data_IF_298470593098
#
_entry.id   IF_298470593098
#
_cell.length_a   1.000
_cell.length_b   1.000
_cell.length_c   1.000
_cell.angle_alpha   90.00
_cell.angle_beta   90.00
_cell.angle_gamma   90.00
#
_symmetry.space_group_name_H-M   'P 1'
#
loop_
_entity.id
_entity.type
_entity.pdbx_description
1 polymer ?
#
# COMPACT_ATOMS: atom_id res chain seq x y z
N UNK A 1 17.09 -6.54 -18.53
CA UNK A 1 15.39 -6.49 -17.87
C UNK A 1 15.17 -5.53 -16.94
N UNK A 2 14.45 -4.23 -17.35
CA UNK A 2 14.14 -3.33 -16.26
C UNK A 2 12.56 -3.58 -15.84
N UNK A 3 12.69 -3.81 -14.36
CA UNK A 3 11.25 -4.12 -13.87
C UNK A 3 10.74 -2.61 -13.34
N UNK A 4 10.07 -2.29 -13.54
CA UNK A 4 8.94 -1.08 -13.61
C UNK A 4 8.39 -1.00 -12.66
N UNK A 5 8.44 -0.83 -11.55
CA UNK A 5 7.76 -0.55 -10.18
C UNK A 5 6.54 0.41 -10.60
N UNK A 6 5.87 0.34 -10.96
CA UNK A 6 4.53 1.11 -10.89
C UNK A 6 3.47 1.00 -9.43
N UNK A 7 4.03 2.26 -8.47
CA UNK A 7 2.96 2.14 -7.54
C UNK A 7 1.88 2.57 -8.35
N UNK A 8 1.09 1.56 -8.81
CA UNK A 8 -0.04 1.62 -8.89
C UNK A 8 -0.84 1.56 -7.44
N UNK A 9 -1.59 2.17 -6.84
CA UNK A 9 -2.46 2.27 -5.82
C UNK A 9 -4.05 1.35 -6.28
N UNK A 10 -3.67 -0.29 -6.66
CA UNK A 10 -4.72 -0.82 -7.07
C UNK A 10 -5.60 -0.76 -5.88
N UNK A 11 -6.69 -0.55 -6.06
CA UNK A 11 -7.87 -0.31 -5.56
C UNK A 11 -8.27 -2.08 -6.31
N UNK A 12 -7.30 -3.00 -6.44
CA UNK A 12 -8.13 -4.65 -6.58
C UNK A 12 -8.83 -4.97 -5.87
N UNK A 13 -9.76 -4.52 -6.52
CA UNK A 13 -11.32 -5.15 -5.72
C UNK A 13 -11.23 -6.86 -6.06
N UNK A 14 -11.47 -7.53 -5.57
CA UNK A 14 -10.84 -9.09 -5.60
C UNK A 14 -12.38 -8.82 -6.63
N UNK A 15 -12.26 -10.00 -7.88
CA UNK A 15 -13.52 -10.36 -8.52
C UNK A 15 -14.48 -10.79 -7.16
N UNK A 16 -15.65 -10.49 -7.64
CA UNK A 16 -17.25 -10.76 -7.13
C UNK A 16 -17.83 -11.95 -7.12
N UNK A 17 -16.80 -13.09 -6.43
CA UNK A 17 -17.42 -14.31 -6.39
C UNK A 17 -18.93 -14.25 -5.99
N UNK A 18 -19.84 -15.32 -6.25
CA UNK A 18 -21.02 -15.04 -5.50
C UNK A 18 -21.59 -14.82 -4.22
N UNK A 19 -20.47 -14.54 -3.30
CA UNK A 19 -20.93 -13.99 -1.64
C UNK A 19 -20.42 -12.81 -1.65
N UNK A 20 -19.85 -12.43 -2.68
CA UNK A 20 -19.70 -10.72 -2.38
C UNK A 20 -20.79 -9.83 -2.27
N UNK A 21 -20.61 -8.73 -1.08
CA UNK A 21 -21.35 -7.56 -1.19
C UNK A 21 -21.44 -7.12 -2.39
N UNK A 22 -22.96 -6.94 -2.60
CA UNK A 22 -23.24 -5.77 -3.42
C UNK A 22 -23.40 -4.86 -3.10
N UNK A 23 -22.92 -3.44 -3.30
CA UNK A 23 -23.35 -2.17 -2.81
C UNK A 23 -24.54 -1.32 -3.12
N UNK A 24 -25.65 -1.02 -2.35
CA UNK A 24 -26.66 -0.92 -2.79
C UNK A 24 -27.02 0.69 -3.15
N UNK A 25 -27.64 1.16 -4.52
CA UNK A 25 -27.65 2.78 -4.94
C UNK A 25 -28.16 3.38 -4.25
N UNK A 26 -28.36 4.60 -3.60
CA UNK A 26 -29.00 4.80 -2.93
C UNK A 26 -28.95 6.03 -3.00
N UNK A 27 -30.42 6.87 -2.91
CA UNK A 27 -30.39 8.70 -3.34
C UNK A 27 -30.63 9.14 -2.33
N UNK A 28 -30.15 10.37 -1.98
CA UNK A 28 -29.65 11.03 -0.62
C UNK A 28 -29.83 12.66 -1.10
N UNK A 29 -30.16 13.38 -0.16
CA UNK A 29 -29.72 14.89 -0.14
C UNK A 29 -29.49 15.41 1.41
N UNK A 30 -28.19 15.94 1.17
CA UNK A 30 -27.68 15.93 2.67
C UNK A 30 -27.97 17.41 3.40
N UNK A 31 -28.73 18.23 2.36
CA UNK A 31 -29.10 19.71 2.82
C UNK A 31 -30.33 19.26 3.15
N UNK A 32 -31.73 18.62 2.41
CA UNK A 32 -32.60 18.16 2.67
C UNK A 32 -32.80 17.51 3.59
N UNK A 33 -31.54 16.59 4.45
CA UNK A 33 -31.76 15.49 5.29
C UNK A 33 -32.50 14.37 4.70
N UNK A 34 -32.53 13.84 3.43
CA UNK A 34 -32.73 12.79 3.13
C UNK A 34 -32.11 11.90 2.69
N UNK A 35 -32.45 10.14 3.14
CA UNK A 35 -32.01 9.16 2.30
C UNK A 35 -31.14 8.81 3.44
N UNK A 36 -30.70 9.36 4.73
CA UNK A 36 -29.50 9.31 5.49
C UNK A 36 -29.79 7.85 6.49
N UNK A 37 -30.79 7.72 6.57
CA UNK A 37 -31.30 6.38 7.38
C UNK A 37 -31.18 5.19 6.57
N UNK A 38 -31.53 5.30 5.44
CA UNK A 38 -31.04 4.18 4.17
C UNK A 38 -29.28 4.43 4.09
N UNK A 39 -28.44 5.11 4.07
CA UNK A 39 -27.05 5.20 4.32
C UNK A 39 -26.84 4.33 5.45
N UNK A 40 -27.44 4.57 6.61
CA UNK A 40 -27.06 4.18 8.09
C UNK A 40 -27.10 2.64 8.05
N UNK A 41 -28.46 2.15 7.65
CA UNK A 41 -28.80 0.86 7.49
C UNK A 41 -27.93 -0.04 6.34
N UNK A 42 -27.59 0.42 5.53
CA UNK A 42 -26.76 0.05 4.10
C UNK A 42 -25.44 -0.07 4.83
N UNK A 43 -25.03 0.57 5.87
CA UNK A 43 -23.48 0.31 6.32
C UNK A 43 -23.51 -0.35 7.53
N UNK A 44 -24.63 -0.54 8.16
CA UNK A 44 -24.63 -1.48 9.26
C UNK A 44 -24.93 -3.10 8.75
N UNK A 45 -25.56 -3.09 7.60
CA UNK A 45 -25.52 -4.58 6.46
C UNK A 45 -24.43 -4.60 6.30
N UNK A 46 -24.11 -3.53 5.10
CA UNK A 46 -22.27 -4.09 4.92
C UNK A 46 -21.34 -4.37 6.43
N UNK A 47 -21.41 -4.02 7.47
CA UNK A 47 -20.34 -4.21 8.69
C UNK A 47 -21.02 -5.69 8.79
N UNK A 48 -22.30 -5.94 8.88
CA UNK A 48 -22.36 -7.67 9.33
C UNK A 48 -21.94 -8.68 8.30
N UNK A 49 -22.25 -7.62 6.78
CA UNK A 49 -21.47 -9.31 5.66
C UNK A 49 -20.19 -8.60 6.01
N UNK A 50 -19.54 -7.87 6.13
CA UNK A 50 -17.99 -7.76 6.55
C UNK A 50 -17.87 -8.85 7.40
N UNK A 51 -18.49 -8.82 8.74
CA UNK A 51 -18.31 -9.55 9.90
C UNK A 51 -18.20 -11.26 10.14
N UNK A 52 -19.24 -11.37 9.39
CA UNK A 52 -20.15 -12.91 9.24
C UNK A 52 -18.44 -13.77 8.67
N UNK A 53 -17.89 -13.02 8.06
CA UNK A 53 -16.72 -13.89 6.71
C UNK A 53 -16.21 -14.10 7.53
N UNK A 54 -15.26 -15.22 7.60
CA UNK A 54 -13.79 -15.54 7.46
C UNK A 54 -12.95 -14.54 6.55
N UNK A 55 -13.60 -13.91 5.68
CA UNK A 55 -12.56 -13.28 4.52
C UNK A 55 -12.26 -11.78 5.32
N UNK A 56 -12.79 -11.15 6.68
CA UNK A 56 -12.44 -10.06 7.03
C UNK A 56 -11.64 -10.13 7.98
N UNK A 57 -11.04 -11.07 8.95
CA UNK A 57 -10.23 -11.55 9.22
C UNK A 57 -8.68 -11.36 8.80
N UNK A 58 -8.80 -12.08 7.58
CA UNK A 58 -7.93 -12.57 6.40
C UNK A 58 -7.81 -10.91 5.86
N UNK A 59 -8.76 -10.45 5.07
CA UNK A 59 -8.47 -8.54 4.43
C UNK A 59 -8.02 -8.04 5.77
N UNK A 60 -8.28 -8.02 7.01
CA UNK A 60 -7.78 -7.25 8.23
C UNK A 60 -6.35 -7.62 8.49
N UNK A 61 -5.75 -8.72 8.49
CA UNK A 61 -4.53 -9.31 8.53
C UNK A 61 -3.25 -8.77 7.50
N UNK A 62 -4.20 -8.90 5.81
CA UNK A 62 -3.16 -8.17 4.71
C UNK A 62 -3.35 -7.15 4.79
N UNK A 63 -4.05 -6.22 5.28
CA UNK A 63 -3.96 -4.64 5.50
C UNK A 63 -3.20 -4.03 6.78
N UNK A 64 -3.08 -5.05 7.87
CA UNK A 64 -2.28 -4.48 8.73
C UNK A 64 -1.01 -5.09 8.03
N UNK A 65 -0.92 -6.32 7.35
CA UNK A 65 0.64 -6.92 7.08
C UNK A 65 1.34 -5.70 5.89
N UNK A 66 0.18 -5.01 5.11
CA UNK A 66 0.88 -4.10 3.89
C UNK A 66 0.61 -2.56 4.52
N UNK A 67 0.30 -2.57 6.04
CA UNK A 67 0.24 -1.28 6.50
C UNK A 67 1.88 -1.60 7.15
N UNK A 68 2.00 -2.32 8.00
CA UNK A 68 3.55 -2.56 8.64
C UNK A 68 4.68 -2.64 7.87
N UNK A 69 4.74 -3.09 6.68
CA UNK A 69 5.44 -3.28 5.61
C UNK A 69 6.21 -2.07 5.12
N UNK A 70 5.01 -1.05 4.86
CA UNK A 70 5.11 0.32 4.28
C UNK A 70 6.26 1.07 5.30
N UNK A 71 5.05 0.91 6.84
CA UNK A 71 6.10 1.77 8.05
C UNK A 71 7.26 1.38 8.02
N UNK A 72 7.60 -0.43 8.15
CA UNK A 72 9.12 -0.48 8.33
C UNK A 72 9.74 -0.01 7.31
N UNK A 73 9.38 0.23 5.79
CA UNK A 73 10.41 0.26 4.35
C UNK A 73 10.55 1.61 4.75
N UNK A 74 9.50 2.78 5.39
CA UNK A 74 9.86 4.17 5.50
C UNK A 74 10.45 4.53 6.48
N UNK A 75 10.68 3.52 7.62
CA UNK A 75 11.67 3.60 8.46
C UNK A 75 13.06 3.28 8.68
N UNK A 76 13.30 1.82 8.19
CA UNK A 76 14.29 1.67 7.28
C UNK A 76 15.33 2.20 6.57
N UNK A 77 14.38 2.73 5.23
CA UNK A 77 15.13 3.70 4.55
C UNK A 77 15.16 4.91 4.87
N UNK A 78 14.71 5.73 6.04
CA UNK A 78 15.12 7.11 6.58
C UNK A 78 16.61 6.74 7.81
N UNK A 79 16.53 5.51 8.58
CA UNK A 79 17.88 5.44 9.08
C UNK A 79 18.79 4.93 8.18
N UNK A 80 18.80 4.35 7.51
CA UNK A 80 19.59 3.92 7.14
C UNK A 80 20.61 5.39 5.70
N UNK A 81 19.37 6.15 5.23
CA UNK A 81 19.98 7.33 5.01
C UNK A 81 20.31 8.47 5.48
N UNK A 82 20.23 8.34 6.81
CA UNK A 82 20.61 9.21 8.10
C UNK A 82 22.47 8.74 8.13
N UNK A 83 22.78 7.67 8.25
CA UNK A 83 23.80 6.91 8.64
C UNK A 83 24.86 6.56 7.57
N UNK A 84 24.56 6.94 6.00
CA UNK A 84 24.91 6.93 5.09
C UNK A 84 25.76 7.70 4.91
N UNK A 85 27.25 7.62 4.13
CA UNK A 85 28.15 8.46 4.27
C UNK A 85 27.69 9.54 2.95
N UNK A 86 27.33 10.95 3.41
CA UNK A 86 27.06 11.74 1.73
C UNK A 86 28.16 11.50 0.34
N UNK A 87 28.91 11.45 0.80
CA UNK A 87 30.12 11.14 -0.32
C UNK A 87 29.90 9.71 -0.91
N UNK A 88 29.55 8.38 -0.19
CA UNK A 88 29.23 7.13 -1.09
C UNK A 88 28.06 7.36 -1.70
N UNK A 89 27.55 7.88 -1.31
CA UNK A 89 25.66 8.47 -2.09
C UNK A 89 25.86 9.31 -3.42
N UNK A 90 26.92 9.98 -3.55
CA UNK A 90 26.89 11.08 -3.76
C UNK A 90 28.44 9.89 -5.45
N UNK A 91 29.03 9.55 -4.90
CA UNK A 91 30.06 8.50 -6.10
C UNK A 91 28.93 7.34 -6.47
N UNK A 92 28.15 6.56 -5.78
CA UNK A 92 27.37 5.54 -7.00
C UNK A 92 26.51 6.90 -7.85
N UNK A 93 25.81 7.72 -7.02
CA UNK A 93 25.15 8.37 -8.39
C UNK A 93 25.77 8.90 -9.24
N UNK A 94 26.72 8.93 -9.31
CA UNK A 94 27.77 9.79 -10.45
C UNK A 94 27.83 8.45 -11.09
N UNK A 95 28.29 7.52 -10.89
CA UNK A 95 28.61 6.11 -11.18
C UNK A 95 27.29 5.66 -12.12
N UNK A 96 26.19 5.60 -11.32
CA UNK A 96 24.95 5.68 -12.34
C UNK A 96 25.10 6.35 -13.38
N UNK A 97 24.95 7.21 -13.29
CA UNK A 97 24.46 8.43 -14.24
C UNK A 97 25.36 8.32 -15.41
N UNK A 98 26.92 7.71 -15.31
CA UNK A 98 28.00 7.51 -16.17
C UNK A 98 27.72 6.04 -17.10
N UNK A 99 26.60 5.36 -16.22
CA UNK A 99 26.22 4.11 -16.89
C UNK A 99 28.01 3.13 -16.63
N UNK A 100 28.42 3.59 -15.89
CA UNK A 100 29.23 2.73 -15.00
C UNK A 100 28.72 1.48 -13.99
N UNK A 101 28.02 1.85 -13.80
CA UNK A 101 27.37 0.99 -12.67
C UNK A 101 26.05 1.17 -12.88
N UNK A 102 25.16 -0.14 -12.30
CA UNK A 102 23.46 -0.39 -12.39
C UNK A 102 22.90 0.07 -10.90
N UNK A 103 22.03 0.58 -11.23
CA UNK A 103 21.39 1.08 -9.91
C UNK A 103 21.21 -0.39 -8.86
N UNK A 104 20.80 -1.58 -9.63
CA UNK A 104 20.67 -2.36 -8.89
C UNK A 104 21.97 -3.38 -7.88
N UNK A 105 22.69 -2.97 -8.55
CA UNK A 105 24.35 -3.44 -8.09
C UNK A 105 24.69 -2.46 -7.07
N UNK A 106 24.27 -1.09 -6.94
CA UNK A 106 24.90 0.05 -6.43
C UNK A 106 23.87 -0.37 -4.82
N UNK A 107 22.58 -0.96 -5.40
CA UNK A 107 22.05 -0.69 -4.18
C UNK A 107 22.08 -1.91 -3.41
N UNK A 108 23.10 -3.09 -3.66
CA UNK A 108 23.06 -4.30 -3.18
C UNK A 108 24.42 -3.98 -2.46
N UNK A 109 25.71 -3.43 -2.92
CA UNK A 109 26.76 -2.86 -2.29
C UNK A 109 26.17 -1.84 -1.22
N UNK A 110 25.03 -0.95 -1.13
CA UNK A 110 24.94 0.41 -0.18
C UNK A 110 24.08 -1.14 1.14
N UNK A 111 23.26 -1.71 1.04
CA UNK A 111 22.96 -2.83 1.99
C UNK A 111 24.12 -4.00 2.61
N UNK A 112 25.23 -4.48 1.52
CA UNK A 112 26.06 -5.12 2.10
C UNK A 112 26.83 -4.36 2.82
N UNK A 113 27.22 -2.86 3.05
CA UNK A 113 27.65 -2.05 3.88
C UNK A 113 27.33 -1.94 5.24
N UNK A 114 25.91 -2.60 5.22
CA UNK A 114 25.23 -2.41 6.72
C UNK A 114 25.55 -3.61 7.81
N UNK A 115 26.37 -4.55 7.40
CA UNK A 115 26.88 -5.64 8.05
C UNK A 115 27.83 -5.26 9.23
#
# INVERSE_FOLDING_TARGET
AQRTRALALSLTQPAAGAEAWQPPLLRTDALGKHGMEGVLAALNAHRSHARDGRRWAERQALRAQAALASELSAQLYTSFMEQLPPAQLAELVAAIAARTRDPYSAAAQLLATRS
#
